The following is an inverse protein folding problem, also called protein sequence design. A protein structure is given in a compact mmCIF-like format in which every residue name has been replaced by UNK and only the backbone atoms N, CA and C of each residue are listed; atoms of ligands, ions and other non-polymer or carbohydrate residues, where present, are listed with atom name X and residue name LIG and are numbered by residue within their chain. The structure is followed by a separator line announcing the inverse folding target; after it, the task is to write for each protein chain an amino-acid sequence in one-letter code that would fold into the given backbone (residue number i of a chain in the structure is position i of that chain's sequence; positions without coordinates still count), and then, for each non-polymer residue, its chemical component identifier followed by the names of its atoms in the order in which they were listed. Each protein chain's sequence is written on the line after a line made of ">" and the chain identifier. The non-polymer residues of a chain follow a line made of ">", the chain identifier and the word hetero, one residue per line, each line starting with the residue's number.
data_IF_090918835604
#
_entry.id   IF_090918835604
#
_cell.length_a   1.000
_cell.length_b   1.000
_cell.length_c   1.000
_cell.angle_alpha   90.00
_cell.angle_beta   90.00
_cell.angle_gamma   90.00
#
_symmetry.space_group_name_H-M   'P 1'
#
loop_
_entity.id
_entity.type
_entity.pdbx_description
1 polymer ?
#
# COMPACT_ATOMS: atom_id res chain seq x y z
N UNK A 1 -41.96 -29.34 -18.46
CA UNK A 1 -40.41 -29.27 -18.92
C UNK A 1 -39.60 -28.30 -20.13
N UNK A 2 -39.15 -27.49 -20.04
CA UNK A 2 -37.46 -27.67 -19.26
C UNK A 2 -37.36 -26.27 -18.98
N UNK A 3 -36.63 -25.40 -17.71
CA UNK A 3 -36.28 -24.46 -17.61
C UNK A 3 -34.61 -24.41 -18.47
N UNK A 4 -34.05 -23.30 -19.27
CA UNK A 4 -32.79 -23.10 -19.05
C UNK A 4 -32.20 -21.69 -19.03
N UNK A 5 -31.76 -20.83 -18.09
CA UNK A 5 -30.86 -19.92 -18.36
C UNK A 5 -31.44 -18.50 -18.38
N UNK A 6 -31.54 -17.80 -17.69
CA UNK A 6 -31.04 -16.53 -17.80
C UNK A 6 -29.76 -16.19 -17.77
N UNK A 7 -29.06 -16.31 -18.91
CA UNK A 7 -27.74 -16.10 -18.38
C UNK A 7 -27.49 -14.79 -17.83
N UNK A 8 -27.10 -14.85 -16.37
CA UNK A 8 -26.52 -13.93 -15.45
C UNK A 8 -25.44 -13.24 -16.59
N UNK A 9 -25.47 -11.95 -16.78
CA UNK A 9 -24.55 -11.17 -17.53
C UNK A 9 -23.27 -11.59 -15.73
N UNK A 10 -22.15 -11.35 -16.49
CA UNK A 10 -21.22 -11.61 -16.00
C UNK A 10 -21.20 -9.85 -14.61
N UNK A 11 -21.47 -10.03 -13.60
CA UNK A 11 -22.16 -9.47 -12.87
C UNK A 11 -20.70 -8.24 -13.05
N UNK A 12 -20.86 -7.13 -13.32
CA UNK A 12 -19.94 -5.54 -12.99
C UNK A 12 -18.88 -5.98 -11.98
N UNK A 13 -17.79 -6.67 -12.30
CA UNK A 13 -16.74 -6.34 -11.01
C UNK A 13 -16.73 -5.08 -10.91
N UNK A 14 -17.36 -4.25 -9.47
CA UNK A 14 -16.89 -2.90 -9.49
C UNK A 14 -15.64 -2.70 -9.57
N UNK A 15 -15.10 -2.03 -10.16
CA UNK A 15 -13.94 -1.79 -10.26
C UNK A 15 -14.31 -0.24 -9.37
N UNK A 16 -13.98 -0.42 -8.10
CA UNK A 16 -13.23 0.32 -6.90
C UNK A 16 -12.29 0.66 -7.80
N UNK A 17 -12.33 2.03 -7.82
CA UNK A 17 -10.85 2.52 -8.32
C UNK A 17 -9.89 1.89 -7.95
N UNK A 18 -8.89 1.45 -8.11
CA UNK A 18 -8.04 0.48 -7.20
C UNK A 18 -6.85 1.43 -6.29
N UNK A 19 -7.15 1.77 -5.25
CA UNK A 19 -6.78 2.90 -4.58
C UNK A 19 -5.11 3.52 -4.80
N UNK A 20 -4.45 1.81 -5.19
CA UNK A 20 -3.01 2.04 -5.45
C UNK A 20 -3.26 1.20 -7.07
N UNK A 21 -2.96 1.82 -8.38
CA UNK A 21 -2.97 1.59 -9.84
C UNK A 21 -2.34 0.78 -9.93
N UNK A 22 -1.19 0.88 -9.58
CA UNK A 22 0.57 -0.55 -9.68
C UNK A 22 1.29 -0.29 -8.31
N UNK A 23 2.48 -0.33 -9.05
CA UNK A 23 3.39 -0.59 -7.75
C UNK A 23 3.79 0.67 -7.33
N UNK A 24 3.66 1.18 -6.41
CA UNK A 24 3.61 2.57 -5.77
C UNK A 24 4.88 2.27 -4.73
N UNK A 25 5.44 2.88 -4.28
CA UNK A 25 6.23 3.35 -2.97
C UNK A 25 5.47 3.85 -1.90
N UNK A 26 6.21 3.02 -0.57
CA UNK A 26 5.68 3.86 0.46
C UNK A 26 7.54 4.21 1.52
N UNK A 27 6.93 5.93 1.86
CA UNK A 27 7.60 6.46 2.65
C UNK A 27 7.23 6.64 3.74
N UNK A 28 8.30 6.38 5.10
CA UNK A 28 8.42 6.77 5.93
C UNK A 28 9.17 8.11 6.66
N UNK A 29 8.98 8.76 6.90
CA UNK A 29 9.57 10.48 7.58
C UNK A 29 8.98 10.98 8.94
N UNK A 30 10.39 11.33 9.31
CA UNK A 30 9.81 12.07 10.47
C UNK A 30 9.14 13.25 10.31
N UNK A 31 7.56 13.47 10.78
CA UNK A 31 6.76 14.67 10.33
C UNK A 31 7.08 16.05 11.04
N UNK A 32 6.85 17.05 10.70
CA UNK A 32 7.21 18.77 11.30
C UNK A 32 6.65 18.75 12.67
N UNK A 33 6.24 18.06 13.23
CA UNK A 33 5.57 17.98 14.83
C UNK A 33 5.71 17.46 15.71
N UNK A 34 6.26 17.76 16.84
CA UNK A 34 6.81 16.33 18.10
C UNK A 34 7.87 14.86 17.35
N UNK A 35 7.16 13.81 18.12
CA UNK A 35 8.18 12.37 17.72
C UNK A 35 6.63 12.32 16.80
N UNK A 36 6.00 12.56 15.44
CA UNK A 36 5.61 11.64 14.68
C UNK A 36 5.99 11.20 13.46
N UNK A 37 6.12 10.07 13.21
CA UNK A 37 6.18 9.58 11.82
C UNK A 37 5.43 9.85 10.96
N UNK A 38 5.26 9.52 9.29
CA UNK A 38 4.12 9.98 8.19
C UNK A 38 4.89 8.38 7.66
N UNK A 39 3.61 7.87 7.31
CA UNK A 39 4.17 6.78 6.14
C UNK A 39 3.43 7.71 5.17
N UNK A 40 3.86 7.75 4.04
CA UNK A 40 3.02 8.27 2.92
C UNK A 40 3.41 7.14 1.57
N UNK A 41 2.10 6.87 1.39
CA UNK A 41 2.01 6.32 -0.41
C UNK A 41 1.77 7.07 -1.83
N UNK A 42 3.15 6.86 -2.33
CA UNK A 42 2.78 7.73 -3.74
C UNK A 42 3.19 7.10 -4.89
N UNK A 43 3.03 7.30 -6.07
CA UNK A 43 3.28 7.02 -7.21
C UNK A 43 4.84 7.33 -7.70
N UNK A 44 5.13 5.79 -8.79
CA UNK A 44 6.27 6.46 -9.21
C UNK A 44 6.66 8.06 -10.23
N UNK A 45 5.50 8.72 -10.01
CA UNK A 45 5.41 10.05 -10.73
C UNK A 45 5.71 11.14 -9.34
N UNK A 46 5.50 10.63 -7.98
CA UNK A 46 5.85 11.45 -6.54
C UNK A 46 4.60 11.82 -6.42
N UNK A 47 3.12 11.48 -6.88
CA UNK A 47 2.04 12.14 -6.84
C UNK A 47 1.66 11.06 -5.34
N UNK A 48 0.99 11.65 -4.33
CA UNK A 48 0.48 10.96 -2.89
C UNK A 48 -0.68 10.19 -2.94
N UNK A 49 -0.83 9.21 -2.62
CA UNK A 49 -2.37 8.42 -2.79
C UNK A 49 -2.49 8.49 -1.62
N UNK A 50 -2.20 8.50 -0.44
CA UNK A 50 -2.31 8.25 0.90
C UNK A 50 -1.02 8.45 2.00
N UNK A 51 -1.54 8.92 3.24
CA UNK A 51 -0.86 9.34 4.28
C UNK A 51 -1.41 9.02 5.73
N UNK A 52 -0.97 8.17 6.41
CA UNK A 52 -0.97 7.49 7.99
C UNK A 52 -0.31 8.45 8.70
N UNK A 53 -0.41 8.54 10.07
CA UNK A 53 0.57 9.19 10.97
C UNK A 53 0.90 7.94 12.01
N UNK A 54 2.45 7.31 12.06
CA UNK A 54 2.84 6.73 12.48
C UNK A 54 3.20 7.04 13.85
N UNK A 55 2.51 6.84 14.77
CA UNK A 55 3.37 7.51 16.45
C UNK A 55 3.85 6.37 17.12
N UNK A 56 5.21 6.24 16.95
CA UNK A 56 6.73 6.02 17.57
C UNK A 56 7.63 7.00 17.96
N UNK A 57 8.59 6.57 19.41
CA UNK A 57 9.51 7.49 19.76
C UNK A 57 10.58 7.71 18.71
N UNK A 58 11.09 5.93 17.85
CA UNK A 58 11.74 6.77 17.16
C UNK A 58 11.63 5.36 16.19
N UNK A 59 12.18 5.21 14.82
CA UNK A 59 12.16 4.20 13.73
C UNK A 59 12.91 2.91 14.42
N UNK A 60 12.40 2.62 15.36
CA UNK A 60 12.37 1.10 15.88
C UNK A 60 11.57 -0.01 15.19
N UNK A 61 11.82 -1.34 15.73
CA UNK A 61 11.05 -2.13 15.00
C UNK A 61 10.12 -2.25 15.49
N UNK A 62 9.07 -1.31 16.22
CA UNK A 62 7.87 -1.41 16.92
C UNK A 62 7.25 -0.12 16.12
N UNK A 63 7.91 0.69 15.39
CA UNK A 63 7.43 1.55 14.58
C UNK A 63 7.26 0.94 12.84
N UNK A 64 8.17 0.01 12.53
CA UNK A 64 8.39 -0.82 11.91
C UNK A 64 7.08 -1.85 11.37
N UNK A 65 7.10 -2.59 12.48
CA UNK A 65 5.77 -3.47 13.12
C UNK A 65 4.40 -2.53 12.24
N UNK A 66 4.15 -1.46 13.27
CA UNK A 66 3.25 -0.79 12.72
C UNK A 66 2.82 -0.04 11.33
N UNK A 67 4.21 0.41 10.89
CA UNK A 67 3.83 0.59 8.98
C UNK A 67 4.02 -0.84 8.55
N UNK A 68 4.10 -1.86 8.59
CA UNK A 68 4.45 -3.18 7.96
C UNK A 68 2.55 -3.46 8.01
N UNK A 69 1.78 -3.34 9.54
CA UNK A 69 0.81 -3.59 9.43
C UNK A 69 -0.39 -3.12 9.04
N UNK A 70 -0.06 -1.32 8.91
CA UNK A 70 -0.63 -0.62 7.48
C UNK A 70 -1.11 -0.89 6.72
N UNK A 71 0.25 -1.22 5.83
CA UNK A 71 0.20 -1.52 4.19
C UNK A 71 -0.45 -3.25 4.31
N UNK A 72 -0.41 -4.14 5.17
CA UNK A 72 -1.05 -5.23 5.11
C UNK A 72 -2.78 -4.83 5.23
N UNK A 73 -2.75 -4.28 6.14
CA UNK A 73 -4.58 -3.29 6.34
C UNK A 73 -5.19 -3.03 5.18
N UNK A 74 -4.10 -2.10 4.06
CA UNK A 74 -4.45 -1.81 3.43
C UNK A 74 -4.37 -2.36 1.90
N UNK A 75 -4.20 -4.06 2.11
CA UNK A 75 -3.75 -4.35 0.97
C UNK A 75 -2.72 -4.83 0.21
N UNK A 76 -1.78 -4.22 0.59
CA UNK A 76 -0.10 -4.03 -0.19
C UNK A 76 0.55 -4.77 0.49
N UNK A 77 1.17 -5.35 -0.74
CA UNK A 77 2.58 -6.27 -0.58
C UNK A 77 3.53 -4.91 -0.05
N UNK A 78 4.75 -5.16 0.80
CA UNK A 78 5.40 -4.51 0.72
C UNK A 78 7.36 -5.51 0.20
N UNK A 79 8.02 -4.70 -0.17
CA UNK A 79 9.21 -5.43 -0.23
C UNK A 79 10.67 -4.86 0.66
N UNK A 80 11.23 -5.07 1.05
CA UNK A 80 12.07 -4.96 1.97
C UNK A 80 12.34 -3.25 1.61
N UNK A 81 12.37 -2.67 3.30
CA UNK A 81 13.00 -1.55 3.11
C UNK A 81 14.24 -1.15 3.53
N UNK A 82 14.29 0.02 2.73
CA UNK A 82 15.60 0.51 2.91
C UNK A 82 15.79 1.87 3.52
N UNK A 83 17.04 2.00 4.18
CA UNK A 83 17.09 3.10 4.88
C UNK A 83 17.07 3.04 6.74
N UNK A 84 17.25 4.10 7.38
CA UNK A 84 17.48 4.28 8.44
C UNK A 84 16.45 4.86 9.24
N UNK A 85 16.74 5.27 11.09
CA UNK A 85 16.40 5.83 11.53
C UNK A 85 16.50 7.50 11.30
N UNK A 86 17.51 7.88 10.75
CA UNK A 86 17.98 8.96 10.42
C UNK A 86 17.81 9.89 8.99
N UNK A 87 17.58 8.87 8.06
CA UNK A 87 17.40 9.07 6.71
C UNK A 87 15.78 8.92 6.51
N UNK A 88 15.17 8.17 7.10
CA UNK A 88 13.57 7.32 7.25
C UNK A 88 13.82 5.62 6.18
N UNK A 89 12.83 5.65 5.84
CA UNK A 89 12.33 4.46 5.09
C UNK A 89 11.94 4.44 3.90
N UNK A 90 11.95 3.81 3.32
CA UNK A 90 11.22 3.64 1.53
C UNK A 90 11.56 2.06 1.38
N UNK A 91 10.22 1.95 0.85
CA UNK A 91 10.26 0.27 0.02
C UNK A 91 9.33 0.94 -1.27
N UNK A 92 9.23 -0.08 -2.11
CA UNK A 92 8.14 -0.47 -3.05
C UNK A 92 7.23 -1.35 -2.35
N UNK A 93 6.07 -1.40 -3.04
CA UNK A 93 4.84 -1.84 -2.04
C UNK A 93 3.84 -1.74 -3.80
N UNK A 94 2.96 -2.76 -3.24
CA UNK A 94 2.02 -3.30 -4.48
C UNK A 94 0.89 -3.79 -4.39
N UNK A 95 -0.18 -3.54 -4.90
CA UNK A 95 -1.55 -4.29 -4.16
C UNK A 95 -1.64 -5.73 -4.47
N UNK A 96 -1.77 -6.21 -3.33
CA UNK A 96 -2.24 -8.08 -2.83
C UNK A 96 -3.19 -8.04 -4.11
N UNK A 97 -4.38 -7.35 -4.72
CA UNK A 97 -5.38 -8.00 -6.09
C UNK A 97 -4.12 -7.85 -7.25
N UNK A 98 -3.49 -7.35 -7.75
CA UNK A 98 -2.44 -7.66 -8.67
C UNK A 98 -1.45 -8.80 -8.29
N UNK A 99 -1.60 -10.01 -9.09
CA UNK A 99 -1.02 -11.39 -9.48
C UNK A 99 0.30 -10.76 -9.52
N UNK A 100 1.32 -10.89 -8.98
CA UNK A 100 3.26 -10.99 -9.34
C UNK A 100 2.71 -11.46 -11.06
N UNK A 101 1.90 -12.73 -11.10
CA UNK A 101 2.13 -13.25 -12.87
C UNK A 101 1.40 -12.25 -13.68
N UNK A 102 0.35 -11.51 -13.36
CA UNK A 102 -0.23 -10.87 -14.25
C UNK A 102 0.64 -9.18 -14.51
N UNK A 103 1.76 -9.10 -13.87
CA UNK A 103 2.81 -7.89 -14.06
C UNK A 103 3.73 -8.21 -15.54
N UNK A 104 3.61 -9.37 -15.38
CA UNK A 104 5.02 -10.17 -17.08
C UNK A 104 4.02 -10.32 -17.93
N UNK A 105 3.64 -9.23 -18.60
CA UNK A 105 3.14 -9.15 -19.99
C UNK A 105 3.55 -8.05 -20.64
#
# INVERSE_FOLDING_TARGET
>A
MTARHAAARPGIVERMPTRYPTAVYAFVRRGEVGDEFRLTIATNTGRELDEWVVYARDFDAAARADVERRLDDAGLRHGAFQGNARSGWRASVQPLSVDPAAAQD
#
